data_IF_750781417359
#
_entry.id   IF_750781417359
#
_cell.length_a   1.000
_cell.length_b   1.000
_cell.length_c   1.000
_cell.angle_alpha   90.00
_cell.angle_beta   90.00
_cell.angle_gamma   90.00
#
_symmetry.space_group_name_H-M   'P 1'
#
loop_
_entity.id
_entity.type
_entity.pdbx_description
1 polymer ?
#
# COMPACT_ATOMS: atom_id res chain seq x y z
N UNK A 1 -13.45 -0.77 -24.54
CA UNK A 1 -12.47 -1.29 -23.55
C UNK A 1 -12.66 -0.28 -22.61
N UNK A 2 -12.59 -1.06 -21.24
CA UNK A 2 -12.86 -0.38 -20.08
C UNK A 2 -11.37 0.08 -19.52
N UNK A 3 -11.06 1.31 -19.66
CA UNK A 3 -10.23 1.87 -18.69
C UNK A 3 -10.10 1.70 -17.04
N UNK A 4 -9.39 2.10 -16.25
CA UNK A 4 -9.15 1.22 -15.05
C UNK A 4 -10.01 2.34 -14.13
N UNK A 5 -10.14 3.32 -14.78
CA UNK A 5 -11.16 4.71 -14.12
C UNK A 5 -12.64 4.60 -14.89
N UNK A 6 -13.18 3.77 -15.90
CA UNK A 6 -14.47 3.49 -16.27
C UNK A 6 -14.87 2.84 -15.33
N UNK A 7 -14.56 1.73 -14.41
CA UNK A 7 -15.52 0.93 -13.23
C UNK A 7 -16.87 2.15 -12.71
N UNK A 8 -17.80 1.57 -12.39
CA UNK A 8 -19.05 2.74 -11.96
C UNK A 8 -18.04 3.05 -10.54
N UNK A 9 -18.22 3.70 -9.83
CA UNK A 9 -17.89 3.91 -8.71
C UNK A 9 -18.64 2.97 -7.68
N UNK A 10 -18.05 2.00 -7.51
CA UNK A 10 -18.78 0.75 -6.29
C UNK A 10 -19.26 1.96 -4.95
N UNK A 11 -20.78 1.59 -5.03
CA UNK A 11 -21.21 2.56 -3.69
C UNK A 11 -21.18 1.77 -2.55
N UNK A 12 -19.84 0.72 -2.36
CA UNK A 12 -19.37 0.08 -1.31
C UNK A 12 -18.00 0.31 -1.07
N UNK A 13 -17.32 -0.18 0.07
CA UNK A 13 -16.11 -0.03 0.25
C UNK A 13 -15.88 -1.54 -0.09
N UNK A 14 -15.17 -1.92 -1.73
CA UNK A 14 -14.56 -3.40 -1.42
C UNK A 14 -13.60 -4.12 -0.44
N UNK A 15 -13.81 -5.11 -0.25
CA UNK A 15 -12.27 -5.79 1.27
C UNK A 15 -11.07 -5.77 0.40
N UNK A 16 -11.18 -5.78 -1.17
CA UNK A 16 -10.30 -6.06 -1.80
C UNK A 16 -9.12 -4.63 -1.85
N UNK A 17 -10.29 -3.71 -2.47
CA UNK A 17 -9.60 -2.40 -2.35
C UNK A 17 -8.78 -1.96 -0.92
N UNK A 18 -9.39 -2.51 0.08
CA UNK A 18 -8.71 -1.81 1.46
C UNK A 18 -7.26 -2.88 1.25
N UNK A 19 -7.70 -3.93 1.14
CA UNK A 19 -5.75 -4.80 1.17
C UNK A 19 -5.13 -4.72 0.63
N UNK A 20 -5.58 -4.42 -1.18
CA UNK A 20 -4.93 -3.57 -1.96
C UNK A 20 -4.29 -2.32 -1.36
N UNK A 21 -5.04 -1.47 -0.77
CA UNK A 21 -4.03 0.22 -0.49
C UNK A 21 -3.22 -0.28 0.45
N UNK A 22 -3.41 -1.14 1.93
CA UNK A 22 -2.92 -1.13 3.00
C UNK A 22 -1.68 -1.90 2.44
N UNK A 23 -1.48 -2.76 1.60
CA UNK A 23 0.00 -3.85 1.34
C UNK A 23 0.35 -2.86 -0.07
N UNK A 24 0.00 -1.93 -1.03
CA UNK A 24 0.41 -1.17 -1.85
C UNK A 24 0.95 -0.19 -0.84
N UNK A 25 0.47 0.44 0.14
CA UNK A 25 1.19 1.27 0.95
C UNK A 25 2.08 0.78 2.25
N UNK A 26 2.43 -0.49 2.56
CA UNK A 26 3.31 -1.34 3.14
C UNK A 26 4.71 -1.18 1.75
N UNK A 27 4.36 -1.94 0.86
CA UNK A 27 5.40 -1.60 -0.49
C UNK A 27 6.34 -0.53 -0.64
N UNK A 28 5.34 0.38 -0.52
CA UNK A 28 5.57 1.95 -1.17
C UNK A 28 6.51 2.36 0.64
N UNK A 29 6.30 1.89 1.74
CA UNK A 29 7.26 2.22 2.76
C UNK A 29 8.29 1.87 2.80
N UNK A 30 8.70 0.38 2.69
CA UNK A 30 9.93 -0.52 2.78
C UNK A 30 10.33 0.03 1.70
N UNK A 31 10.10 0.19 0.25
CA UNK A 31 10.87 0.80 -1.13
C UNK A 31 11.30 1.95 -0.95
N UNK A 32 10.42 3.08 -0.15
CA UNK A 32 11.27 4.62 0.07
C UNK A 32 11.92 4.39 1.40
N UNK A 33 12.24 3.28 2.39
CA UNK A 33 13.01 3.40 3.62
C UNK A 33 14.39 3.17 3.02
N UNK A 34 14.55 2.03 2.12
CA UNK A 34 16.06 1.51 1.42
C UNK A 34 15.92 2.74 0.23
N UNK A 35 14.96 3.09 -0.29
CA UNK A 35 15.43 4.68 -1.33
C UNK A 35 16.30 5.52 -0.48
N UNK A 36 15.51 5.92 0.66
CA UNK A 36 16.21 6.99 1.86
C UNK A 36 17.77 6.17 2.16
N UNK A 37 18.00 5.18 2.75
CA UNK A 37 19.00 4.83 3.10
C UNK A 37 19.86 4.62 1.78
N UNK A 38 20.01 4.56 0.70
CA UNK A 38 20.55 4.55 -0.32
C UNK A 38 20.89 6.25 -0.50
N UNK A 39 20.17 7.13 -0.32
CA UNK A 39 20.73 8.30 -0.55
C UNK A 39 21.11 8.94 0.40
N UNK A 40 21.31 8.21 1.90
CA UNK A 40 22.00 9.27 3.17
C UNK A 40 23.20 8.17 2.70
N UNK A 41 23.84 7.58 2.02
CA UNK A 41 25.32 6.60 1.74
C UNK A 41 25.28 5.29 2.76
N UNK A 42 24.12 5.15 3.47
CA UNK A 42 24.30 4.18 4.49
C UNK A 42 23.47 2.77 4.27
N UNK A 43 22.80 1.79 2.70
CA UNK A 43 22.01 1.05 2.83
C UNK A 43 22.54 -0.08 3.43
N UNK A 44 22.02 -0.71 4.43
CA UNK A 44 22.43 -2.54 4.38
C UNK A 44 21.30 -3.52 3.33
N UNK A 45 22.13 -4.76 3.70
CA UNK A 45 21.61 -6.08 3.36
C UNK A 45 20.06 -6.38 3.81
N UNK A 46 20.37 -5.19 5.29
CA UNK A 46 18.62 -5.98 5.34
C UNK A 46 17.50 -4.97 4.93
N UNK A 47 17.95 -3.65 4.97
CA UNK A 47 16.99 -2.65 3.81
C UNK A 47 16.93 -3.37 2.70
N UNK A 48 17.66 -3.64 1.99
CA UNK A 48 17.89 -4.35 0.42
C UNK A 48 16.78 -5.49 0.73
N UNK A 49 16.90 -6.58 1.39
CA UNK A 49 16.11 -7.25 1.59
C UNK A 49 14.41 -7.50 1.69
N UNK A 50 14.41 -6.24 2.80
CA UNK A 50 13.09 -5.66 3.19
C UNK A 50 12.31 -4.66 1.77
N UNK A 51 13.24 -4.11 1.01
CA UNK A 51 12.64 -3.76 -0.28
C UNK A 51 12.58 -4.44 -1.01
N UNK A 52 12.85 -5.76 -1.84
CA UNK A 52 12.57 -6.65 -2.25
C UNK A 52 11.22 -7.05 -1.72
N UNK A 53 10.75 -7.37 -0.46
CA UNK A 53 9.61 -7.87 -0.15
C UNK A 53 8.68 -6.87 -0.41
N UNK A 54 9.10 -5.66 -0.31
CA UNK A 54 8.00 -4.28 -0.72
C UNK A 54 7.15 -3.89 -1.69
N UNK A 55 8.52 -4.46 -2.90
CA UNK A 55 7.98 -4.75 -4.25
C UNK A 55 7.41 -6.19 -4.74
N UNK A 56 7.46 -6.71 -3.94
CA UNK A 56 6.86 -8.10 -4.37
C UNK A 56 5.29 -7.62 -3.57
N UNK A 57 5.06 -6.55 -2.93
CA UNK A 57 4.06 -6.44 -2.34
C UNK A 57 3.58 -5.52 -3.06
N UNK A 58 3.61 -4.91 -4.22
CA UNK A 58 4.34 -3.58 -5.08
C UNK A 58 3.00 -4.39 -5.81
N UNK A 59 3.77 -5.65 -6.31
CA UNK A 59 3.52 -6.72 -7.20
C UNK A 59 1.81 -7.06 -7.12
N UNK A 60 1.80 -7.81 -6.05
CA UNK A 60 0.54 -8.19 -5.06
C UNK A 60 -0.27 -7.35 -5.41
N UNK A 61 -0.20 -5.74 -4.96
CA UNK A 61 -1.03 -4.86 -5.05
C UNK A 61 -1.72 -4.17 -6.34
N UNK A 62 -0.89 -4.46 -7.40
CA UNK A 62 -1.39 -4.64 -8.69
C UNK A 62 -1.97 -5.66 -8.98
N UNK A 63 -1.96 -7.06 -8.93
CA UNK A 63 -2.79 -7.85 -8.99
C UNK A 63 -3.91 -7.66 -8.16
N UNK A 64 -4.11 -7.46 -7.21
CA UNK A 64 -5.64 -7.72 -6.45
C UNK A 64 -5.93 -6.71 -7.17
N UNK A 65 -5.87 -4.97 -7.33
CA UNK A 65 -6.72 -4.50 -8.28
C UNK A 65 -7.22 -4.67 -10.05
N UNK A 66 -6.15 -5.84 -10.48
CA UNK A 66 -6.45 -6.21 -11.96
C UNK A 66 -7.55 -7.47 -11.66
N UNK A 67 -7.38 -8.08 -10.34
CA UNK A 67 -8.39 -9.05 -10.43
C UNK A 67 -9.06 -9.29 -8.84
N UNK A 68 -10.19 -8.21 -8.70
CA UNK A 68 -10.96 -8.27 -7.33
C UNK A 68 -11.96 -8.90 -7.07
N UNK A 69 -11.79 -10.23 -7.98
CA UNK A 69 -12.74 -10.91 -7.57
C UNK A 69 -12.42 -12.41 -6.95
N UNK A 70 -10.79 -12.11 -6.81
CA UNK A 70 -10.12 -12.93 -5.99
C UNK A 70 -10.92 -13.37 -4.09
N UNK A 71 -11.62 -12.00 -3.48
CA UNK A 71 -12.16 -12.01 -2.36
C UNK A 71 -13.51 -12.03 -2.41
N UNK A 72 -14.38 -12.39 -1.94
CA UNK A 72 -15.74 -12.43 -1.90
C UNK A 72 -16.28 -11.39 -1.02
N UNK A 73 -16.79 -10.45 -2.16
CA UNK A 73 -17.36 -8.89 -1.38
C UNK A 73 -18.45 -9.37 -1.01
N UNK A 74 -18.96 -9.42 0.17
CA UNK A 74 -20.06 -9.55 1.29
C UNK A 74 -21.03 -8.36 0.69
N UNK A 75 -22.45 -8.62 0.79
CA UNK A 75 -23.86 -7.99 0.57
C UNK A 75 -24.17 -7.50 1.72
N UNK A 76 -22.72 -7.36 3.01
CA UNK A 76 -23.81 -6.64 4.39
C UNK A 76 -22.76 -5.39 3.94
N UNK A 77 -23.09 -4.35 4.62
CA UNK A 77 -22.35 -3.17 4.85
C UNK A 77 -21.53 -3.31 5.40
N UNK A 78 -20.63 -2.53 4.89
CA UNK A 78 -18.93 -2.16 5.01
C UNK A 78 -18.49 -2.35 6.48
N UNK A 79 -17.86 -2.96 7.25
CA UNK A 79 -17.44 -3.36 8.54
C UNK A 79 -16.73 -2.19 8.70
N UNK A 80 -17.08 -1.13 9.78
CA UNK A 80 -15.81 -0.57 10.72
C UNK A 80 -14.39 -0.59 10.34
N UNK A 81 -13.83 -1.81 10.64
CA UNK A 81 -12.23 -2.19 10.74
C UNK A 81 -11.72 -1.45 8.36
N UNK A 82 -12.59 -1.91 8.16
CA UNK A 82 -12.73 -1.26 6.25
C UNK A 82 -12.46 0.20 6.54
N UNK A 83 -12.55 1.20 7.08
CA UNK A 83 -12.65 2.25 7.20
C UNK A 83 -11.56 2.72 8.01
N UNK A 84 -11.31 2.41 8.90
CA UNK A 84 -10.23 2.80 9.69
C UNK A 84 -8.87 2.34 9.95
N UNK A 85 -8.59 0.73 9.45
CA UNK A 85 -7.60 0.59 8.74
C UNK A 85 -6.89 1.09 7.77
N UNK A 86 -7.32 1.83 6.84
CA UNK A 86 -6.68 2.34 5.75
C UNK A 86 -5.83 3.68 6.34
N UNK A 87 -7.10 4.71 7.22
CA UNK A 87 -6.26 6.04 8.09
C UNK A 87 -5.71 5.99 8.87
N UNK A 88 -5.49 4.51 9.61
CA UNK A 88 -3.91 4.42 10.56
C UNK A 88 -3.06 4.46 10.00
N UNK A 89 -3.37 3.12 8.64
CA UNK A 89 -2.24 2.76 7.98
C UNK A 89 -1.70 4.45 7.24
N UNK A 90 -2.57 5.16 6.75
CA UNK A 90 -1.96 6.40 6.15
C UNK A 90 -1.36 6.93 6.83
N UNK A 91 -1.87 7.60 8.43
CA UNK A 91 -1.18 8.30 9.70
C UNK A 91 0.05 8.13 10.05
N UNK A 92 0.20 6.06 9.89
CA UNK A 92 1.65 5.80 10.18
C UNK A 92 2.77 5.54 8.77
N UNK A 93 2.49 5.92 7.46
CA UNK A 93 3.30 5.96 6.46
C UNK A 93 3.78 7.76 6.68
N UNK A 94 2.48 8.88 6.60
CA UNK A 94 2.86 9.83 6.68
C UNK A 94 4.08 10.40 7.62
N UNK A 95 3.91 9.71 8.96
CA UNK A 95 4.86 9.32 10.23
C UNK A 95 6.25 9.37 9.09
N UNK A 96 6.29 8.15 8.91
CA UNK A 96 7.67 7.89 8.25
C UNK A 96 8.18 8.70 6.81
N UNK A 97 7.20 8.80 6.11
CA UNK A 97 7.76 9.93 5.17
C UNK A 97 8.28 11.52 5.94
N UNK A 98 7.61 12.05 6.46
CA UNK A 98 7.97 13.18 7.36
C UNK A 98 9.32 12.79 8.00
N UNK A 99 10.01 11.80 8.39
CA UNK A 99 10.79 10.99 9.30
C UNK A 99 12.25 11.31 8.37
N UNK A 100 11.65 10.56 7.10
CA UNK A 100 12.52 10.80 5.74
C UNK A 100 12.99 12.02 5.55
N UNK A 101 12.09 12.70 5.13
CA UNK A 101 11.97 14.23 4.66
C UNK A 101 13.14 15.01 5.79
N UNK A 102 12.92 14.53 6.85
CA UNK A 102 13.93 15.25 7.84
C UNK A 102 15.36 14.77 7.60
N UNK A 103 15.47 13.49 7.64
CA UNK A 103 16.98 12.88 6.95
C UNK A 103 17.32 13.20 5.86
N UNK A 104 16.45 13.24 5.31
CA UNK A 104 17.36 13.54 3.75
C UNK A 104 17.73 15.20 3.58
N UNK A 105 16.84 15.90 4.15
CA UNK A 105 16.66 17.54 4.18
C UNK A 105 18.40 18.05 4.91
#
# INVERSE_FOLDING_TARGET
MATALSSPPSERIRRVDVLAYVFGLMGLVYVGEFAVAVLAASPTAYEAGMAALGGFALLGTVQMYRDPDFLRNGAEPAPAYLYVLPVVSTGAALVLVVGWVATVA
#
